data_IF_393953411934
#
_entry.id   IF_393953411934
#
_cell.length_a   1.000
_cell.length_b   1.000
_cell.length_c   1.000
_cell.angle_alpha   90.00
_cell.angle_beta   90.00
_cell.angle_gamma   90.00
#
_symmetry.space_group_name_H-M   'P 1'
#
loop_
_entity.id
_entity.type
_entity.pdbx_description
1 polymer ?
#
# COMPACT_ATOMS: atom_id res chain seq x y z
N UNK A 1 -13.24 -35.34 -4.22
CA UNK A 1 -13.67 -33.69 -4.02
C UNK A 1 -11.96 -32.90 -3.72
N UNK A 2 -12.28 -31.68 -3.98
CA UNK A 2 -11.36 -30.89 -4.21
C UNK A 2 -10.47 -30.72 -3.22
N UNK A 3 -8.73 -30.68 -3.29
CA UNK A 3 -8.62 -30.58 -1.81
C UNK A 3 -8.74 -29.35 -0.47
N UNK A 4 -9.06 -29.18 0.36
CA UNK A 4 -9.64 -28.24 1.15
C UNK A 4 -8.41 -27.70 2.23
N UNK A 5 -8.61 -26.22 2.51
CA UNK A 5 -8.22 -25.79 3.26
C UNK A 5 -8.16 -26.22 5.02
N UNK A 6 -7.62 -25.83 6.49
CA UNK A 6 -8.06 -25.92 7.35
C UNK A 6 -9.66 -25.49 8.09
N UNK A 7 -9.73 -24.63 7.42
CA UNK A 7 -11.54 -23.97 7.51
C UNK A 7 -12.55 -25.03 6.43
N UNK A 8 -11.85 -25.94 5.32
CA UNK A 8 -12.79 -26.32 4.88
C UNK A 8 -13.59 -25.47 3.22
N UNK A 9 -12.45 -24.92 3.08
CA UNK A 9 -12.70 -24.36 2.13
C UNK A 9 -12.06 -24.84 0.27
N UNK A 10 -11.96 -24.73 -0.64
CA UNK A 10 -11.10 -25.65 -1.83
C UNK A 10 -10.17 -24.70 -2.14
N UNK A 11 -8.79 -25.25 -1.71
CA UNK A 11 -7.43 -24.40 -2.32
C UNK A 11 -7.40 -24.07 -3.19
N UNK A 12 -7.74 -24.55 -4.60
CA UNK A 12 -7.84 -24.17 -5.56
C UNK A 12 -7.92 -22.67 -6.12
N UNK A 13 -9.25 -21.96 -4.94
CA UNK A 13 -9.52 -20.29 -5.27
C UNK A 13 -9.14 -19.67 -3.93
N UNK A 14 -9.17 -20.53 -2.43
CA UNK A 14 -8.75 -19.44 -1.30
C UNK A 14 -7.23 -20.33 -0.49
N UNK A 15 -6.41 -20.65 -1.60
CA UNK A 15 -5.01 -20.90 -1.14
C UNK A 15 -3.89 -19.28 -0.65
N UNK A 16 -4.43 -18.45 -1.54
CA UNK A 16 -3.65 -17.57 -1.16
C UNK A 16 -4.70 -16.08 -0.91
N UNK A 17 -4.04 -14.79 -0.76
CA UNK A 17 -4.95 -13.88 0.01
C UNK A 17 -5.24 -13.16 -1.53
N UNK A 18 -6.05 -12.67 -1.52
CA UNK A 18 -6.67 -11.33 -2.32
C UNK A 18 -4.77 -10.19 -2.56
N UNK A 19 -4.38 -9.87 -1.75
CA UNK A 19 -3.37 -8.72 -1.65
C UNK A 19 -2.31 -9.50 -1.87
N UNK A 20 -2.09 -11.05 -1.97
CA UNK A 20 -0.50 -11.54 -2.53
C UNK A 20 -0.79 -11.76 -3.94
N UNK A 21 -1.79 -11.50 -4.73
CA UNK A 21 -2.54 -11.54 -6.44
C UNK A 21 -2.89 -10.45 -6.62
N UNK A 22 -2.94 -8.98 -5.86
CA UNK A 22 -3.15 -8.04 -6.43
C UNK A 22 -2.57 -7.48 -7.36
N UNK A 23 -3.12 -6.80 -8.60
CA UNK A 23 -2.47 -6.00 -9.33
C UNK A 23 -2.23 -4.41 -8.86
N UNK A 24 -2.48 -4.23 -7.61
CA UNK A 24 -1.77 -2.71 -7.15
C UNK A 24 -0.88 -3.13 -6.06
N UNK A 25 -0.37 -4.53 -6.07
CA UNK A 25 0.56 -4.52 -5.24
C UNK A 25 2.23 -3.78 -5.31
N UNK A 26 2.78 -4.02 -6.19
CA UNK A 26 3.59 -2.58 -6.07
C UNK A 26 3.56 -1.51 -5.70
N UNK A 27 2.56 -0.63 -5.99
CA UNK A 27 1.85 0.56 -5.67
C UNK A 27 2.03 0.58 -3.93
N UNK A 28 0.95 -0.54 -3.15
CA UNK A 28 1.44 -0.69 -2.00
C UNK A 28 2.51 -0.94 -1.29
N UNK A 29 3.67 -1.81 -1.99
CA UNK A 29 5.44 -1.89 -1.36
C UNK A 29 5.66 -0.65 -1.96
N UNK A 30 5.39 0.10 -2.86
CA UNK A 30 6.04 1.95 -3.23
C UNK A 30 5.84 2.71 -1.80
N UNK A 31 4.62 2.11 -0.84
CA UNK A 31 4.04 3.54 -0.20
C UNK A 31 3.06 4.05 -1.12
N UNK A 32 2.95 3.85 -2.54
CA UNK A 32 1.65 4.74 -3.17
C UNK A 32 0.16 4.53 -2.57
N UNK A 33 0.04 5.53 -2.31
CA UNK A 33 -1.94 5.23 -1.69
C UNK A 33 -2.82 5.93 -2.08
N UNK A 34 -4.17 5.80 -2.18
CA UNK A 34 -5.13 6.92 -2.49
C UNK A 34 -5.08 6.90 -0.66
N UNK A 35 -5.67 8.51 -0.93
CA UNK A 35 -6.04 8.59 0.37
C UNK A 35 -7.50 9.50 0.94
N UNK A 36 -7.67 9.66 -0.20
CA UNK A 36 -9.19 10.38 -0.31
C UNK A 36 -9.90 10.12 -1.95
N UNK A 37 -11.09 9.52 -1.72
CA UNK A 37 -11.65 9.26 -2.95
C UNK A 37 -11.90 10.42 -4.27
N UNK A 38 -11.18 9.55 -5.85
CA UNK A 38 -11.21 10.28 -6.40
C UNK A 38 -9.88 11.53 -6.19
N UNK A 39 -8.91 11.21 -5.62
CA UNK A 39 -7.90 11.74 -5.47
C UNK A 39 -7.04 11.12 -6.79
N UNK A 40 -5.83 12.28 -7.13
CA UNK A 40 -4.71 12.21 -8.05
C UNK A 40 -4.54 10.41 -7.99
N UNK A 41 -4.23 10.05 -6.57
CA UNK A 41 -3.62 8.40 -6.62
C UNK A 41 -4.62 7.59 -7.14
N UNK A 42 -6.34 7.70 -6.68
CA UNK A 42 -6.88 7.38 -7.22
C UNK A 42 -7.27 7.27 -8.63
N UNK A 43 -7.63 7.91 -9.43
CA UNK A 43 -6.95 8.11 -10.66
C UNK A 43 -5.91 7.63 -11.32
N UNK A 44 -4.59 7.81 -11.17
CA UNK A 44 -3.73 6.59 -11.52
C UNK A 44 -4.26 5.40 -10.90
N UNK A 45 -4.96 5.01 -10.31
CA UNK A 45 -5.04 3.31 -9.52
C UNK A 45 -3.71 2.75 -8.48
N UNK A 46 -3.59 3.72 -7.43
CA UNK A 46 -3.02 3.30 -6.66
C UNK A 46 -3.34 2.39 -5.52
N UNK A 47 -2.82 2.34 -4.42
CA UNK A 47 -2.94 0.99 -3.60
C UNK A 47 -4.40 1.64 -2.66
N UNK A 48 -5.11 0.85 -2.29
CA UNK A 48 -6.34 1.12 -1.71
C UNK A 48 -6.30 0.46 -0.02
N UNK A 49 -4.92 0.20 0.51
CA UNK A 49 -4.71 0.05 1.85
C UNK A 49 -5.40 1.32 3.11
N UNK A 50 -4.91 1.99 2.39
CA UNK A 50 -5.22 3.26 3.16
C UNK A 50 -6.73 3.88 3.29
N UNK A 51 -7.28 3.36 2.62
CA UNK A 51 -8.84 3.22 2.57
C UNK A 51 -9.73 2.34 2.77
N UNK A 52 -9.05 1.93 3.68
CA UNK A 52 -9.53 0.08 4.42
C UNK A 52 -9.35 -1.01 3.85
N UNK A 53 -8.88 -1.23 2.51
CA UNK A 53 -9.04 -2.55 2.23
C UNK A 53 -8.67 -3.42 2.93
N UNK A 54 -9.35 -4.81 3.37
CA UNK A 54 -9.43 -6.19 3.87
C UNK A 54 -8.56 -6.72 3.18
N UNK A 55 -8.30 -6.99 1.86
CA UNK A 55 -7.51 -7.62 0.71
C UNK A 55 -6.32 -8.29 1.45
N UNK A 56 -5.53 -7.77 2.33
CA UNK A 56 -4.24 -8.42 3.31
C UNK A 56 -4.55 -9.67 4.33
N UNK A 57 -6.14 -9.59 4.34
CA UNK A 57 -6.45 -11.17 5.14
C UNK A 57 -7.69 -11.57 4.83
N UNK A 58 -7.90 -11.75 3.25
CA UNK A 58 -9.12 -12.32 2.89
C UNK A 58 -8.15 -12.90 1.82
N UNK A 59 -9.17 -13.95 1.61
CA UNK A 59 -8.35 -15.59 0.79
C UNK A 59 -9.46 -14.93 -0.11
N UNK A 60 -9.65 -14.96 -1.36
CA UNK A 60 -10.19 -15.45 -2.14
C UNK A 60 -9.77 -15.16 -3.96
N UNK A 61 -10.27 -16.15 -5.07
CA UNK A 61 -9.67 -16.32 -6.11
C UNK A 61 -9.73 -14.30 -6.78
N UNK A 62 -10.46 -13.21 -6.25
CA UNK A 62 -11.25 -11.57 -6.92
C UNK A 62 -10.22 -11.78 -7.30
N UNK A 63 -8.71 -11.34 -7.27
CA UNK A 63 -7.75 -10.60 -8.08
C UNK A 63 -6.98 -11.62 -9.16
N UNK A 64 -7.57 -12.69 -9.24
CA UNK A 64 -6.61 -13.61 -10.42
C UNK A 64 -7.83 -13.89 -11.40
N UNK A 65 -8.98 -14.54 -10.55
CA UNK A 65 -10.36 -15.17 -11.74
C UNK A 65 -11.20 -13.81 -12.56
N UNK A 66 -10.78 -12.74 -11.27
CA UNK A 66 -11.78 -11.46 -11.68
C UNK A 66 -13.32 -12.05 -10.97
N UNK A 67 -14.24 -10.98 -11.64
CA UNK A 67 -15.71 -11.65 -11.71
C UNK A 67 -16.25 -11.11 -12.80
N UNK A 68 -17.30 -12.04 -13.13
CA UNK A 68 -18.08 -11.43 -14.62
C UNK A 68 -16.92 -11.83 -15.56
N UNK A 69 -16.59 -12.94 -16.20
CA UNK A 69 -15.99 -13.20 -17.34
C UNK A 69 -14.46 -12.24 -17.28
N UNK A 70 -13.95 -12.40 -16.18
CA UNK A 70 -12.75 -11.75 -15.71
C UNK A 70 -12.71 -10.04 -16.04
N UNK A 71 -13.74 -9.29 -16.11
CA UNK A 71 -13.96 -7.94 -16.59
C UNK A 71 -13.06 -7.16 -15.70
N UNK A 72 -13.90 -7.30 -14.41
CA UNK A 72 -13.61 -6.35 -13.26
C UNK A 72 -13.13 -7.45 -11.81
N UNK A 73 -13.33 -6.72 -10.73
CA UNK A 73 -13.19 -6.81 -8.92
C UNK A 73 -13.41 -5.47 -8.48
N UNK A 74 -14.11 -5.77 -7.03
CA UNK A 74 -13.75 -4.81 -6.26
C UNK A 74 -12.41 -3.27 -6.26
N UNK A 75 -11.83 -3.84 -6.11
CA UNK A 75 -10.34 -3.28 -5.74
C UNK A 75 -9.89 -2.47 -7.36
N UNK A 76 -10.00 -3.48 -8.44
CA UNK A 76 -9.88 -2.94 -10.06
C UNK A 76 -11.41 -1.60 -10.25
N UNK A 77 -12.35 -1.90 -9.80
CA UNK A 77 -13.73 -0.88 -9.71
C UNK A 77 -13.71 0.44 -8.63
N UNK A 78 -12.54 0.41 -7.88
CA UNK A 78 -11.77 1.08 -7.19
C UNK A 78 -12.67 1.62 -5.68
N UNK A 79 -13.21 0.30 -5.22
CA UNK A 79 -13.27 -0.06 -4.07
C UNK A 79 -12.33 -1.05 -3.38
N UNK A 80 -11.95 -0.96 -1.64
CA UNK A 80 -11.41 -1.71 -1.21
C UNK A 80 -12.36 -2.91 -0.97
N UNK A 81 -11.28 -4.07 -1.09
CA UNK A 81 -11.90 -5.41 -0.21
C UNK A 81 -12.88 -5.23 0.79
N UNK A 82 -13.66 -5.83 1.16
CA UNK A 82 -14.77 -6.05 2.60
C UNK A 82 -14.35 -6.83 3.39
N UNK A 83 -13.44 -7.67 2.97
CA UNK A 83 -13.62 -9.49 3.29
C UNK A 83 -14.66 -10.19 3.35
N UNK A 84 -15.31 -9.91 2.44
CA UNK A 84 -16.87 -10.78 2.53
C UNK A 84 -16.92 -12.36 2.60
N UNK A 85 -15.72 -13.10 2.13
CA UNK A 85 -15.11 -14.25 2.20
C UNK A 85 -14.55 -14.93 3.24
N UNK A 86 -14.54 -13.81 4.21
CA UNK A 86 -13.94 -14.41 5.96
C UNK A 86 -14.89 -14.19 6.52
N UNK A 87 -14.98 -15.28 7.83
CA UNK A 87 -15.46 -15.02 8.87
C UNK A 87 -15.86 -13.88 9.95
N UNK A 88 -16.93 -13.67 9.70
CA UNK A 88 -17.56 -12.26 10.58
C UNK A 88 -17.24 -10.92 9.69
N UNK A 89 -16.74 -11.30 8.81
CA UNK A 89 -16.66 -9.87 7.93
C UNK A 89 -16.96 -8.44 8.27
N UNK A 90 -18.56 -8.72 8.71
CA UNK A 90 -19.20 -7.31 8.73
C UNK A 90 -18.97 -6.40 10.79
N UNK A 91 -18.10 -7.64 11.24
CA UNK A 91 -18.05 -7.30 12.52
C UNK A 91 -16.52 -6.99 12.87
N UNK A 92 -15.84 -6.77 11.95
CA UNK A 92 -14.45 -7.06 11.83
C UNK A 92 -13.79 -5.38 11.81
N UNK A 93 -14.64 -4.15 12.43
CA UNK A 93 -14.50 -3.40 12.35
C UNK A 93 -14.96 -2.31 10.68
N UNK A 94 -14.90 -1.03 10.98
CA UNK A 94 -15.76 -0.17 9.76
C UNK A 94 -14.64 -0.46 8.64
N UNK A 95 -15.24 -1.27 7.29
CA UNK A 95 -14.81 -0.76 6.34
C UNK A 95 -13.51 -0.15 5.24
N UNK A 96 -14.04 1.28 6.15
CA UNK A 96 -12.83 2.28 5.83
C UNK A 96 -12.01 2.82 6.47
N UNK A 97 -11.60 1.86 7.65
CA UNK A 97 -9.96 2.07 8.51
C UNK A 97 -9.79 0.40 8.00
N UNK A 98 -8.09 0.86 7.81
CA UNK A 98 -7.04 -0.04 7.83
C UNK A 98 -7.15 -0.79 9.16
N UNK A 99 -6.91 -1.87 8.67
CA UNK A 99 -6.74 -3.03 9.81
C UNK A 99 -5.06 -2.16 10.59
N UNK A 100 -5.30 -2.23 11.81
CA UNK A 100 -3.92 -2.12 13.03
C UNK A 100 -2.55 -2.45 11.89
N UNK A 101 -1.50 -1.42 11.38
CA UNK A 101 -0.23 -0.95 10.99
C UNK A 101 0.14 -2.82 10.94
N UNK A 102 -0.27 -3.29 9.61
CA UNK A 102 0.78 -4.44 8.92
C UNK A 102 2.06 -3.84 8.99
N UNK A 103 2.73 -4.12 8.96
CA UNK A 103 4.29 -3.25 8.15
C UNK A 103 4.26 -3.71 6.94
N UNK A 104 4.23 -3.16 5.96
CA UNK A 104 4.49 -2.77 4.50
C UNK A 104 5.69 -2.35 5.10
N UNK A 105 6.72 -2.95 4.41
CA UNK A 105 7.83 -1.80 4.04
C UNK A 105 8.23 -1.21 2.98
N UNK A 106 7.91 0.45 3.01
CA UNK A 106 7.39 1.24 2.14
C UNK A 106 8.52 1.22 1.35
N UNK A 107 9.41 0.32 0.78
CA UNK A 107 10.59 0.79 0.42
C UNK A 107 11.30 1.99 -0.68
N UNK A 108 10.13 2.75 -1.81
CA UNK A 108 10.49 3.46 -2.31
C UNK A 108 10.39 4.92 -1.02
N UNK A 109 9.12 5.02 -0.55
CA UNK A 109 8.63 6.14 0.97
C UNK A 109 10.22 6.37 1.86
N UNK A 110 10.58 5.22 2.13
CA UNK A 110 11.35 5.22 2.91
C UNK A 110 13.17 6.13 2.03
N UNK A 111 13.17 5.58 0.91
CA UNK A 111 13.94 5.84 0.17
C UNK A 111 14.60 7.57 -0.30
N UNK A 112 12.85 7.99 -0.26
CA UNK A 112 12.71 9.23 -0.84
C UNK A 112 13.21 10.40 0.90
N UNK A 113 12.61 9.80 1.58
CA UNK A 113 12.74 10.50 3.28
C UNK A 113 14.28 10.53 3.18
N UNK A 114 14.99 9.60 3.18
CA UNK A 114 16.60 9.13 3.51
C UNK A 114 17.42 10.43 2.36
N UNK A 115 16.66 10.37 1.04
CA UNK A 115 17.43 11.55 0.18
C UNK A 115 17.49 12.59 0.54
N UNK A 116 15.78 12.93 1.03
CA UNK A 116 15.74 14.11 1.13
C UNK A 116 16.38 15.47 2.69
N UNK A 117 16.76 14.03 3.45
CA UNK A 117 17.45 14.63 4.85
C UNK A 117 19.16 14.40 4.03
N UNK A 118 19.14 13.43 3.43
CA UNK A 118 20.82 13.81 2.81
C UNK A 118 21.21 14.98 2.24
N UNK A 119 20.34 15.35 1.30
CA UNK A 119 19.99 16.51 0.43
C UNK A 119 20.05 18.00 1.59
N UNK A 120 19.33 18.42 2.28
CA UNK A 120 19.28 19.09 3.38
C UNK A 120 20.60 19.31 4.02
N UNK A 121 20.85 17.83 4.77
CA UNK A 121 22.17 18.27 5.57
C UNK A 121 23.39 18.49 4.66
N UNK A 122 23.48 18.19 3.30
CA UNK A 122 24.53 18.48 2.22
C UNK A 122 24.37 20.07 2.00
N UNK A 123 23.03 20.69 1.86
CA UNK A 123 23.13 21.94 1.39
C UNK A 123 23.05 22.62 2.64
N UNK A 124 23.33 22.72 3.81
CA UNK A 124 22.82 23.25 5.28
C UNK A 124 24.86 23.49 5.46
N UNK A 125 25.63 21.79 5.47
CA UNK A 125 26.87 21.93 5.27
C UNK A 125 27.67 22.95 4.61
N UNK A 126 26.98 22.59 3.22
CA UNK A 126 27.81 23.99 2.00
C UNK A 126 27.64 25.52 2.47
N UNK A 127 26.42 25.87 2.83
CA UNK A 127 26.18 27.19 3.06
C UNK A 127 26.79 27.39 4.68
N UNK A 128 27.16 26.70 5.83
CA UNK A 128 27.78 26.96 6.90
C UNK A 128 29.45 26.97 6.45
N UNK A 129 29.72 26.38 5.51
CA UNK A 129 30.72 26.24 5.09
C UNK A 129 31.73 27.47 4.09
N UNK A 130 30.40 28.24 3.01
CA UNK A 130 30.62 29.23 3.05
C UNK A 130 30.71 30.60 3.45
N UNK A 131 29.47 30.90 4.30
CA UNK A 131 29.86 32.07 5.51
C UNK A 131 31.03 32.09 6.17
N UNK A 132 31.55 30.90 6.96
CA UNK A 132 32.78 30.44 7.54
C UNK A 132 33.93 31.26 6.86
N UNK A 133 33.85 31.20 6.04
CA UNK A 133 35.18 31.13 4.91
C UNK A 133 35.22 32.51 4.64
N UNK A 134 33.61 33.39 4.12
CA UNK A 134 33.71 34.55 3.97
C UNK A 134 33.98 35.75 5.12
N UNK A 135 33.47 34.88 6.37
CA UNK A 135 33.88 35.63 7.94
C UNK A 135 35.72 35.57 8.07
N UNK A 136 36.18 34.24 7.96
CA UNK A 136 37.55 34.00 7.95
C UNK A 136 38.25 35.16 7.14
N UNK A 137 38.37 35.09 5.86
CA UNK A 137 38.58 36.28 4.91
C UNK A 137 38.31 37.59 4.42
N UNK A 138 37.64 37.81 6.00
CA UNK A 138 37.32 39.23 6.33
C UNK A 138 38.32 40.05 7.51
N UNK A 139 38.91 38.73 8.52
CA UNK A 139 39.57 38.62 9.49
C UNK A 139 41.39 39.37 9.20
N UNK A 140 41.42 39.07 7.73
CA UNK A 140 42.78 39.06 7.33
C UNK A 140 42.90 39.98 6.30
#
# INVERSE_FOLDING_TARGET
MPELDAVGRPKAFYSRRVHDTCYRRPNYDAGLFVESWDDENAKKGYCLYKMGCRGPVTYNACAVTKWNNGVSFPIQSGHGCIGCSEANFWDNGPFYQHLTNLPGLGIESTADTVGMVAAGATAVGLVAHAALTMVRKREV
#
